data_IF_705732250986
#
_entry.id   IF_705732250986
#
_cell.length_a   1.000
_cell.length_b   1.000
_cell.length_c   1.000
_cell.angle_alpha   90.00
_cell.angle_beta   90.00
_cell.angle_gamma   90.00
#
_symmetry.space_group_name_H-M   'P 1'
#
loop_
_entity.id
_entity.type
_entity.pdbx_description
1 polymer ?
#
# COMPACT_ATOMS: atom_id res chain seq x y z
N UNK A 1 -0.34 -2.73 9.99
CA UNK A 1 -0.57 -3.05 8.32
C UNK A 1 0.39 -3.65 7.55
N UNK A 2 -0.20 -4.05 6.66
CA UNK A 2 0.11 -5.39 5.49
C UNK A 2 0.05 -4.10 4.30
N UNK A 3 1.39 -3.59 4.12
CA UNK A 3 1.71 -2.56 2.86
C UNK A 3 1.57 -3.31 1.61
N UNK A 4 1.78 -2.92 0.44
CA UNK A 4 1.98 -3.80 -1.26
C UNK A 4 2.85 -3.06 -1.68
N UNK A 5 2.80 -2.80 -2.94
CA UNK A 5 3.35 -2.38 -3.60
C UNK A 5 3.83 -0.53 -3.66
N UNK A 6 4.91 0.00 -2.77
CA UNK A 6 4.26 1.42 -1.80
C UNK A 6 5.97 2.13 -2.88
N UNK A 7 5.90 2.71 -3.19
CA UNK A 7 6.93 4.16 -4.04
C UNK A 7 7.76 4.54 -2.66
N UNK A 8 8.85 3.94 -2.15
CA UNK A 8 9.41 4.37 -0.74
C UNK A 8 10.96 4.95 -1.22
N UNK A 9 11.78 4.96 -0.79
CA UNK A 9 13.05 5.07 -0.18
C UNK A 9 13.66 4.02 -0.80
N UNK A 10 13.30 2.65 -0.37
CA UNK A 10 13.70 1.63 -0.56
C UNK A 10 13.60 0.98 -2.09
N UNK A 11 12.38 1.53 -2.62
CA UNK A 11 12.08 1.03 -4.04
C UNK A 11 12.06 2.06 -5.12
N UNK A 12 12.88 2.60 -4.82
CA UNK A 12 13.04 4.20 -5.31
C UNK A 12 14.19 3.80 -6.52
N UNK A 13 14.69 3.16 -6.57
CA UNK A 13 15.48 2.72 -7.78
C UNK A 13 15.04 1.87 -8.61
N UNK A 14 13.76 0.88 -8.29
CA UNK A 14 12.70 -0.23 -9.52
C UNK A 14 11.91 0.99 -9.61
N UNK A 15 11.47 1.61 -8.69
CA UNK A 15 10.38 2.26 -9.51
C UNK A 15 10.18 3.42 -10.31
N UNK A 16 11.52 3.62 -9.93
CA UNK A 16 12.00 4.93 -11.48
C UNK A 16 12.06 4.39 -12.76
N UNK A 17 12.39 3.03 -12.71
CA UNK A 17 12.08 2.58 -13.88
C UNK A 17 10.24 2.57 -14.32
N UNK A 18 10.11 3.22 -15.56
CA UNK A 18 8.60 3.33 -15.97
C UNK A 18 8.28 2.13 -16.33
N UNK A 19 8.67 0.73 -16.76
CA UNK A 19 8.58 -0.51 -17.14
C UNK A 19 8.12 -1.37 -15.82
N UNK A 20 8.68 -1.11 -14.93
CA UNK A 20 8.82 -1.89 -13.82
C UNK A 20 7.91 -1.11 -12.86
N UNK A 21 7.91 -0.16 -12.57
CA UNK A 21 6.34 0.36 -12.33
C UNK A 21 5.50 -0.05 -12.83
N UNK A 22 5.23 0.18 -14.28
CA UNK A 22 3.78 -0.16 -14.93
C UNK A 22 3.41 -1.65 -14.54
N UNK A 23 4.55 -2.31 -14.41
CA UNK A 23 4.32 -4.28 -14.01
C UNK A 23 3.69 -3.99 -12.56
N UNK A 24 4.29 -3.19 -11.87
CA UNK A 24 3.64 -3.35 -10.43
C UNK A 24 2.35 -2.98 -10.38
N UNK A 25 2.06 -1.58 -11.14
CA UNK A 25 0.98 -0.90 -11.01
C UNK A 25 -0.21 -1.92 -11.77
N UNK A 26 0.04 -2.93 -12.62
CA UNK A 26 -1.14 -3.61 -12.94
C UNK A 26 -1.83 -4.55 -12.17
N UNK A 27 -0.45 -4.95 -11.23
CA UNK A 27 -1.30 -6.27 -10.53
C UNK A 27 -1.48 -5.33 -9.14
N UNK A 28 -2.21 -4.68 -8.80
CA UNK A 28 -2.93 -4.10 -8.12
C UNK A 28 -4.14 -3.83 -8.82
N UNK A 29 -5.53 -3.87 -8.18
CA UNK A 29 -6.56 -3.75 -8.26
C UNK A 29 -6.78 -2.27 -9.33
N UNK A 30 -6.33 -1.16 -7.82
CA UNK A 30 -6.40 -0.04 -8.29
C UNK A 30 -5.78 0.50 -9.53
N UNK A 31 -4.98 -0.07 -10.07
CA UNK A 31 -4.19 0.00 -10.93
C UNK A 31 -2.93 0.88 -10.89
N UNK A 32 -2.64 1.05 -9.53
CA UNK A 32 -1.57 2.14 -9.48
C UNK A 32 -0.24 1.49 -8.23
N UNK A 33 0.68 1.74 -7.88
CA UNK A 33 1.72 1.63 -6.53
C UNK A 33 1.10 2.67 -5.68
N UNK A 34 1.44 2.45 -4.49
CA UNK A 34 1.16 2.83 -3.31
C UNK A 34 2.36 4.11 -3.27
N UNK A 35 1.64 5.31 -2.54
CA UNK A 35 2.33 6.43 -2.19
C UNK A 35 2.42 6.28 -0.17
N UNK A 36 3.77 6.28 0.65
CA UNK A 36 3.68 6.55 1.87
C UNK A 36 2.71 7.55 2.42
N UNK A 37 1.83 8.31 1.68
CA UNK A 37 0.71 8.97 1.96
C UNK A 37 -0.84 8.09 2.52
N UNK A 38 -0.69 6.73 1.74
CA UNK A 38 -1.33 5.61 1.26
C UNK A 38 -1.37 5.33 2.48
N UNK A 39 -0.01 4.54 3.11
CA UNK A 39 0.27 4.27 4.56
C UNK A 39 -0.14 5.00 5.64
N UNK A 40 0.37 5.90 5.58
CA UNK A 40 0.48 7.31 6.81
C UNK A 40 -1.17 7.46 7.27
N UNK A 41 -2.42 7.52 6.15
CA UNK A 41 -3.37 7.78 6.44
C UNK A 41 -3.94 6.31 6.95
N UNK A 42 -3.81 4.95 6.94
CA UNK A 42 -3.92 3.53 7.34
C UNK A 42 -3.38 3.64 9.04
N UNK A 43 -2.40 4.15 8.98
CA UNK A 43 -1.89 4.38 10.46
C UNK A 43 -2.77 5.28 11.26
N UNK A 44 -2.75 6.48 10.77
CA UNK A 44 -3.55 7.44 11.57
C UNK A 44 -4.65 6.81 11.78
N UNK A 45 -5.87 6.50 10.99
CA UNK A 45 -6.95 5.62 11.19
C UNK A 45 -6.84 4.77 12.16
N UNK A 46 -5.87 3.81 12.42
CA UNK A 46 -5.83 3.16 13.46
C UNK A 46 -5.25 3.76 14.92
N UNK A 47 -4.98 4.84 14.57
CA UNK A 47 -4.44 5.66 16.17
C UNK A 47 -5.03 6.57 16.61
N UNK A 48 -6.50 6.47 15.68
CA UNK A 48 -7.38 7.13 16.08
C UNK A 48 -8.31 6.26 16.87
N UNK A 49 -9.57 7.31 17.45
CA UNK A 49 -10.70 6.75 18.36
C UNK A 49 -11.62 5.88 17.20
N UNK A 50 -11.59 6.49 15.74
CA UNK A 50 -12.74 5.32 15.17
C UNK A 50 -12.56 4.14 14.67
N UNK A 51 -11.04 3.63 15.22
CA UNK A 51 -10.56 2.64 15.35
C UNK A 51 -10.47 1.57 16.62
N UNK A 52 -11.48 2.13 17.61
CA UNK A 52 -11.22 2.18 18.81
C UNK A 52 -11.86 0.42 18.99
N UNK A 53 -12.31 -0.38 18.19
CA UNK A 53 -12.61 -1.28 18.53
C UNK A 53 -12.19 -2.49 17.41
N UNK A 54 -10.78 -1.97 17.21
CA UNK A 54 -10.38 -2.79 16.19
C UNK A 54 -8.90 -3.25 16.75
N UNK A 55 -8.82 -4.39 17.07
CA UNK A 55 -7.19 -5.26 17.80
C UNK A 55 -7.40 -6.57 16.79
N UNK A 56 -6.18 -6.71 17.23
CA UNK A 56 -5.46 -8.06 16.81
C UNK A 56 -5.54 -8.20 15.02
N UNK A 57 -5.77 -7.09 14.31
CA UNK A 57 -5.91 -7.40 12.67
C UNK A 57 -4.88 -6.38 11.92
N UNK A 58 -4.66 -7.12 10.81
CA UNK A 58 -3.63 -7.06 9.71
C UNK A 58 -4.31 -6.17 9.00
N UNK A 59 -4.38 -4.98 8.89
CA UNK A 59 -4.69 -4.04 7.69
C UNK A 59 -3.81 -4.30 6.83
N UNK A 60 -4.79 -4.88 5.33
CA UNK A 60 -3.82 -4.81 4.37
C UNK A 60 -4.15 -3.21 3.65
N UNK A 61 -3.01 -2.70 2.97
CA UNK A 61 -3.23 -1.47 2.33
C UNK A 61 -2.11 -1.50 1.04
N UNK A 62 -2.96 -2.33 -0.10
CA UNK A 62 -1.76 -2.64 -1.22
C UNK A 62 -2.95 -2.42 -2.45
N UNK A 63 -3.92 -1.84 -2.36
CA UNK A 63 -4.99 -1.75 -3.89
C UNK A 63 -5.41 -2.63 -4.19
N UNK A 64 -5.66 -3.69 -3.77
CA UNK A 64 -5.97 -4.84 -4.06
C UNK A 64 -5.16 -5.95 -4.25
N UNK A 65 -4.12 -5.70 -4.33
CA UNK A 65 -2.81 -6.20 -5.06
C UNK A 65 -2.71 -8.19 -4.81
N UNK A 66 -2.89 -8.25 -3.55
CA UNK A 66 -3.25 -9.71 -3.00
C UNK A 66 -4.39 -10.39 -3.44
N UNK A 67 -5.64 -9.59 -3.62
CA UNK A 67 -6.76 -10.21 -4.27
C UNK A 67 -6.61 -10.74 -5.71
N UNK A 68 -5.36 -10.41 -6.40
CA UNK A 68 -5.18 -10.80 -8.09
C UNK A 68 -4.24 -11.40 -8.39
N UNK A 69 -3.48 -11.86 -7.25
CA UNK A 69 -2.22 -12.76 -7.48
C UNK A 69 -2.25 -13.71 -6.90
#
# INVERSE_FOLDING_TARGET
IEPGAIRTGMTKAAFDDDEIAAIWAKKAALRRLGEPADIARAALFLASDDADFVSGHGLTVDGGLTLRT
#
